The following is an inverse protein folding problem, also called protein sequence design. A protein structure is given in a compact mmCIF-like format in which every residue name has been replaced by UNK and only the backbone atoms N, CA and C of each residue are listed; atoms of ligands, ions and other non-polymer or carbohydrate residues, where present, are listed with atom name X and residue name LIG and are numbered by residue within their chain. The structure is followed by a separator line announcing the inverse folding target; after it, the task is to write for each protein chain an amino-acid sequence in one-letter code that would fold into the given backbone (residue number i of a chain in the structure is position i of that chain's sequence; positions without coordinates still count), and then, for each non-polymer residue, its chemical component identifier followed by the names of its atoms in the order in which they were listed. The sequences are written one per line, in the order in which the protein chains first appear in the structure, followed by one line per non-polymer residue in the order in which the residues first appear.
data_IF_776309919936
#
_entry.id   IF_776309919936
#
_cell.length_a   1.000
_cell.length_b   1.000
_cell.length_c   1.000
_cell.angle_alpha   90.00
_cell.angle_beta   90.00
_cell.angle_gamma   90.00
#
_symmetry.space_group_name_H-M   'P 1'
#
loop_
_entity.id
_entity.type
_entity.pdbx_description
1 polymer ?
#
# COMPACT_ATOMS: atom_id res chain seq x y z
N UNK A 1 14.83 11.30 -10.26
CA UNK A 1 14.64 10.06 -9.37
C UNK A 1 14.63 10.82 -7.87
N UNK A 2 14.09 9.67 -7.08
CA UNK A 2 14.11 11.08 -5.93
C UNK A 2 15.84 10.69 -4.93
N UNK A 3 16.22 11.59 -4.28
CA UNK A 3 17.29 11.77 -3.24
C UNK A 3 17.10 10.27 -2.52
N UNK A 4 18.33 10.50 -1.83
CA UNK A 4 17.86 9.04 -1.26
C UNK A 4 17.58 9.84 0.62
N UNK A 5 17.81 11.28 0.61
CA UNK A 5 17.18 11.94 1.71
C UNK A 5 15.40 12.34 1.57
N UNK A 6 14.85 12.63 0.40
CA UNK A 6 13.33 12.05 -0.28
C UNK A 6 13.20 11.31 0.21
N UNK A 7 13.73 9.91 0.12
CA UNK A 7 13.77 8.75 0.38
C UNK A 7 13.16 8.93 2.22
N UNK A 8 14.03 8.89 2.60
CA UNK A 8 14.19 9.03 4.33
C UNK A 8 12.68 9.62 4.66
N UNK A 9 12.96 11.05 4.73
CA UNK A 9 12.17 11.71 4.72
C UNK A 9 10.37 11.08 4.87
N UNK A 10 10.28 10.17 3.65
CA UNK A 10 9.18 9.96 3.35
C UNK A 10 8.22 9.03 4.28
N UNK A 11 9.55 7.56 5.21
CA UNK A 11 9.33 7.28 5.79
C UNK A 11 8.87 7.72 7.43
N UNK A 12 7.94 7.61 7.96
CA UNK A 12 7.64 8.22 9.49
C UNK A 12 6.71 7.40 9.82
N UNK A 13 6.98 7.48 11.14
CA UNK A 13 5.93 6.74 12.33
C UNK A 13 4.42 7.42 11.81
N UNK A 14 3.67 5.99 11.74
CA UNK A 14 2.24 6.81 11.86
C UNK A 14 1.52 7.52 13.04
N UNK A 15 1.01 9.08 12.68
CA UNK A 15 0.84 9.88 13.57
C UNK A 15 -0.21 9.24 14.33
N UNK A 16 -0.22 10.00 15.51
CA UNK A 16 -1.36 9.46 16.63
C UNK A 16 -2.73 10.63 16.42
N UNK A 17 -2.76 11.18 15.28
CA UNK A 17 -4.16 11.63 14.67
C UNK A 17 -4.11 11.37 13.10
N UNK A 18 -5.37 10.13 12.93
CA UNK A 18 -5.41 9.45 12.38
C UNK A 18 -6.42 10.47 11.63
N UNK A 19 -6.65 11.32 11.14
CA UNK A 19 -7.88 12.28 10.49
C UNK A 19 -7.09 11.72 9.06
N UNK A 20 -6.18 11.52 8.60
CA UNK A 20 -5.75 11.55 7.19
C UNK A 20 -5.06 10.19 6.80
N UNK A 21 -5.08 9.04 7.96
CA UNK A 21 -5.26 7.77 7.84
C UNK A 21 -6.07 6.74 7.76
N UNK A 22 -6.46 6.27 6.52
CA UNK A 22 -7.52 5.21 5.93
C UNK A 22 -7.17 4.19 6.77
N UNK A 23 -7.84 3.21 7.38
CA UNK A 23 -7.28 1.82 7.75
C UNK A 23 -8.37 0.55 7.00
N UNK A 24 -7.71 -0.01 6.73
CA UNK A 24 -8.82 -1.07 6.44
C UNK A 24 -8.63 -2.85 7.07
N UNK A 25 -9.20 -3.33 6.69
CA UNK A 25 -8.95 -4.71 7.75
C UNK A 25 -9.26 -5.39 6.36
N UNK A 26 -8.77 -7.10 6.06
CA UNK A 26 -9.23 -8.29 5.15
C UNK A 26 -8.77 -9.75 6.46
N UNK A 27 -9.35 -10.80 6.66
CA UNK A 27 -8.77 -11.87 6.93
C UNK A 27 -8.57 -12.84 5.68
N UNK A 28 -7.29 -13.22 5.37
CA UNK A 28 -7.18 -14.13 4.59
C UNK A 28 -6.50 -15.68 4.88
N UNK A 29 -7.35 -16.30 4.09
CA UNK A 29 -7.63 -17.43 3.99
C UNK A 29 -6.32 -18.57 3.65
N UNK A 30 -5.72 -17.74 4.38
CA UNK A 30 -3.88 -18.74 4.16
C UNK A 30 -3.32 -18.09 5.46
N UNK A 31 -2.05 -19.27 6.05
CA UNK A 31 -1.78 -19.08 6.94
C UNK A 31 -0.48 -18.26 7.06
N UNK A 32 0.08 -17.30 8.10
CA UNK A 32 0.97 -15.90 8.35
C UNK A 32 2.27 -16.43 7.54
N UNK A 33 2.75 -17.52 7.57
CA UNK A 33 4.17 -17.52 7.04
C UNK A 33 4.07 -17.32 5.82
N UNK A 34 2.79 -17.89 4.75
CA UNK A 34 2.38 -18.08 3.63
C UNK A 34 2.27 -16.55 3.20
N UNK A 35 1.07 -15.59 4.02
CA UNK A 35 0.61 -14.30 3.40
C UNK A 35 2.13 -13.21 3.40
N UNK A 36 2.73 -13.88 4.59
CA UNK A 36 3.94 -12.36 4.72
C UNK A 36 5.20 -12.82 3.53
N UNK A 37 5.47 -14.26 2.80
CA UNK A 37 6.43 -14.46 1.49
C UNK A 37 5.59 -13.62 0.99
N UNK A 38 4.53 -13.64 0.58
CA UNK A 38 3.57 -13.59 -1.05
C UNK A 38 3.48 -12.49 -1.07
N UNK A 39 2.56 -11.69 -0.24
CA UNK A 39 1.98 -10.36 -0.18
C UNK A 39 3.15 -9.19 0.06
N UNK A 40 3.65 -8.78 -0.43
CA UNK A 40 3.35 -7.72 -1.61
C UNK A 40 3.94 -8.82 -3.03
N UNK A 41 4.79 -9.31 -2.46
CA UNK A 41 5.79 -9.58 -3.79
C UNK A 41 5.18 -10.15 -4.64
N UNK A 42 4.56 -11.50 -4.53
CA UNK A 42 3.75 -12.58 -5.63
C UNK A 42 2.37 -12.21 -6.19
N UNK A 43 2.10 -10.46 -6.16
CA UNK A 43 0.30 -10.59 -6.57
C UNK A 43 0.42 -10.28 -7.63
N UNK A 44 -1.03 -10.53 -8.00
CA UNK A 44 -1.15 -9.59 -9.14
C UNK A 44 -1.57 -8.50 -9.39
N UNK A 45 -0.83 -7.31 -9.63
CA UNK A 45 -1.11 -5.79 -9.17
C UNK A 45 -2.27 -5.30 -10.01
N UNK A 46 -2.53 -5.93 -10.97
CA UNK A 46 -3.72 -5.43 -12.26
C UNK A 46 -5.24 -5.99 -11.56
N UNK A 47 -5.18 -7.01 -10.75
CA UNK A 47 -6.63 -7.25 -10.07
C UNK A 47 -6.66 -6.44 -8.54
N UNK A 48 -5.42 -5.65 -7.99
CA UNK A 48 -5.40 -5.12 -6.83
C UNK A 48 -5.43 -3.55 -7.34
N UNK A 49 -5.22 -2.93 -7.79
CA UNK A 49 -5.54 -1.62 -8.37
C UNK A 49 -5.96 -1.33 -9.37
N UNK A 50 -7.39 -1.65 -9.61
CA UNK A 50 -8.21 -1.46 -10.38
C UNK A 50 -9.08 -0.03 -10.79
N UNK A 51 -9.04 0.51 -11.99
CA UNK A 51 -10.11 1.96 -11.94
C UNK A 51 -10.70 2.69 -10.92
N UNK A 52 -11.23 3.54 -10.40
CA UNK A 52 -11.89 4.15 -9.37
C UNK A 52 -12.15 5.44 -8.88
N UNK A 53 -13.16 5.36 -9.44
CA UNK A 53 -13.79 7.24 -9.48
C UNK A 53 -13.26 8.28 -10.08
N UNK A 54 -12.67 7.97 -11.27
CA UNK A 54 -11.35 8.55 -12.10
C UNK A 54 -9.96 8.37 -11.81
N UNK A 55 -9.64 7.78 -10.90
CA UNK A 55 -8.12 7.05 -10.81
C UNK A 55 -7.58 6.15 -11.65
N UNK A 56 -6.56 6.01 -12.21
CA UNK A 56 -6.12 5.13 -12.86
C UNK A 56 -5.98 3.87 -11.92
N UNK A 57 -6.05 2.88 -13.30
CA UNK A 57 -5.32 1.63 -12.70
C UNK A 57 -3.79 1.29 -13.03
N UNK A 58 -3.45 0.19 -12.47
CA UNK A 58 -2.09 -0.80 -12.75
C UNK A 58 -2.62 -1.35 -14.33
N UNK A 59 -2.24 -0.81 -14.89
CA UNK A 59 -1.62 -1.55 -16.12
C UNK A 59 -0.49 -2.51 -16.40
N UNK A 60 0.63 -2.34 -15.72
CA UNK A 60 1.55 -2.96 -15.39
C UNK A 60 2.40 -2.35 -14.73
N UNK A 61 3.90 -3.69 -14.54
CA UNK A 61 4.74 -3.03 -12.89
C UNK A 61 5.89 -3.83 -13.51
N UNK A 62 6.84 -2.86 -13.12
CA UNK A 62 8.71 -2.99 -12.62
C UNK A 62 9.12 -2.96 -11.65
N UNK A 63 9.68 -4.44 -11.38
CA UNK A 63 9.95 -4.15 -9.78
C UNK A 63 12.08 -4.31 -9.65
N UNK A 64 12.48 -3.74 -8.90
CA UNK A 64 14.20 -3.85 -8.74
C UNK A 64 14.61 -5.36 -8.34
N UNK A 65 15.40 -6.06 -9.04
CA UNK A 65 16.37 -6.98 -8.74
C UNK A 65 15.17 -7.53 -7.33
N UNK A 66 15.96 -7.02 -5.92
CA UNK A 66 15.93 -7.14 -4.66
C UNK A 66 14.61 -7.02 -4.36
N UNK A 67 13.26 -7.05 -5.17
CA UNK A 67 12.05 -6.34 -4.48
C UNK A 67 11.60 -7.20 -3.12
N UNK A 68 11.13 -6.47 -2.20
CA UNK A 68 10.42 -6.63 -1.45
C UNK A 68 11.63 -6.31 0.01
N UNK A 69 12.86 -6.29 -0.33
CA UNK A 69 13.62 -5.54 0.77
C UNK A 69 13.56 -4.34 0.76
N UNK A 70 13.84 -3.72 2.00
CA UNK A 70 14.20 -1.99 1.74
C UNK A 70 15.09 -1.54 1.26
N UNK A 71 14.50 -0.28 0.49
CA UNK A 71 15.50 0.06 -0.25
C UNK A 71 15.27 -0.17 -2.07
N UNK A 72 14.05 -1.77 -2.50
CA UNK A 72 13.92 -1.56 -3.05
C UNK A 72 12.26 -0.83 -3.63
N UNK A 73 12.23 -0.99 -4.94
CA UNK A 73 11.12 -0.42 -5.63
C UNK A 73 10.09 -1.13 -6.40
N UNK A 74 8.89 -1.09 -6.92
CA UNK A 74 8.10 -1.32 -7.84
C UNK A 74 7.28 0.18 -8.35
N UNK A 75 7.63 0.00 -10.04
CA UNK A 75 7.21 1.46 -10.64
C UNK A 75 5.46 0.35 -11.13
N UNK A 76 4.87 1.04 -11.46
CA UNK A 76 3.52 1.00 -12.18
C UNK A 76 3.57 1.91 -13.24
N UNK A 77 3.36 1.10 -14.42
CA UNK A 77 2.90 1.97 -15.34
C UNK A 77 1.26 2.08 -15.34
N UNK A 78 0.50 3.22 -15.42
CA UNK A 78 -1.09 3.42 -15.16
C UNK A 78 -2.24 3.08 -16.40
N UNK A 79 -3.42 3.00 -16.34
CA UNK A 79 -4.14 2.71 -17.17
C UNK A 79 -4.03 3.93 -18.45
N UNK A 80 -3.50 5.13 -18.05
CA UNK A 80 -3.46 6.47 -18.32
C UNK A 80 -2.23 7.01 -18.94
N UNK A 81 -1.19 5.87 -19.00
CA UNK A 81 0.34 6.42 -18.72
C UNK A 81 1.16 7.06 -18.34
N UNK A 82 0.08 7.21 -17.03
CA UNK A 82 1.16 7.51 -15.52
C UNK A 82 1.94 6.66 -15.01
N UNK A 83 2.97 7.18 -14.39
CA UNK A 83 3.77 6.60 -13.80
C UNK A 83 3.67 6.92 -12.43
N UNK A 84 4.15 5.51 -11.40
CA UNK A 84 3.85 5.70 -10.20
C UNK A 84 4.83 4.77 -9.39
N UNK A 85 5.60 5.33 -8.84
CA UNK A 85 6.80 4.58 -8.21
C UNK A 85 6.88 4.84 -6.85
N UNK A 86 6.15 3.54 -5.89
CA UNK A 86 6.58 3.38 -4.63
C UNK A 86 8.14 2.73 -4.12
N UNK A 87 8.22 2.81 -2.87
CA UNK A 87 9.51 2.70 -2.52
C UNK A 87 9.27 1.39 -0.95
N UNK A 88 9.91 0.83 -0.93
CA UNK A 88 10.04 -0.42 0.64
C UNK A 88 10.90 0.47 1.46
N UNK A 89 10.41 0.84 2.54
CA UNK A 89 10.91 1.42 3.38
C UNK A 89 11.47 0.20 5.12
N UNK A 90 10.25 -0.65 4.86
CA UNK A 90 10.41 -1.41 6.16
C UNK A 90 9.97 -3.02 5.76
N UNK A 91 10.85 -3.95 5.94
CA UNK A 91 10.25 -5.05 5.68
C UNK A 91 10.40 -6.15 7.41
N UNK A 92 10.04 -6.05 8.35
CA UNK A 92 10.02 -6.82 9.81
C UNK A 92 9.66 -7.75 9.95
N UNK A 93 10.52 -9.49 9.86
CA UNK A 93 9.63 -10.28 10.38
C UNK A 93 9.49 -10.29 11.64
N UNK A 94 9.85 -9.64 12.88
CA UNK A 94 10.09 -10.37 14.08
C UNK A 94 8.23 -9.26 14.53
N UNK A 95 7.93 -8.20 13.97
CA UNK A 95 6.80 -7.72 14.02
C UNK A 95 5.76 -7.58 13.13
N UNK A 96 6.38 -8.49 11.85
CA UNK A 96 4.95 -8.61 10.73
C UNK A 96 4.66 -7.45 10.32
N UNK A 97 5.79 -6.37 10.15
CA UNK A 97 5.51 -5.00 9.94
C UNK A 97 6.19 -4.98 8.71
N UNK A 98 4.97 -3.96 7.20
CA UNK A 98 5.62 -3.76 6.04
C UNK A 98 5.18 -2.38 5.40
N UNK A 99 6.41 -1.46 5.44
CA UNK A 99 6.13 0.01 5.24
C UNK A 99 6.55 0.64 3.22
N UNK A 100 5.65 1.11 2.80
CA UNK A 100 6.09 1.67 1.52
C UNK A 100 5.46 2.63 2.00
N UNK A 101 6.18 3.57 0.65
CA UNK A 101 5.35 4.72 0.21
C UNK A 101 6.29 5.60 -1.11
N UNK A 102 5.70 6.63 -1.27
CA UNK A 102 5.51 7.58 -2.62
C UNK A 102 5.20 9.33 -2.72
N UNK A 103 6.06 9.88 -3.36
CA UNK A 103 5.55 11.12 -3.46
C UNK A 103 4.35 10.92 -4.82
N UNK A 104 3.40 11.51 -4.38
CA UNK A 104 1.90 11.49 -5.02
C UNK A 104 2.39 13.03 -5.85
N UNK A 105 1.66 12.48 -7.44
CA UNK A 105 1.82 13.48 -8.20
C UNK A 105 1.06 14.65 -8.02
N UNK A 106 0.54 14.99 -6.86
CA UNK A 106 -0.41 16.12 -6.38
C UNK A 106 0.45 16.55 -5.10
N UNK A 107 0.75 18.17 -5.96
CA UNK A 107 1.57 19.10 -4.52
C UNK A 107 1.07 19.48 -3.50
N UNK A 108 0.00 19.33 -3.24
CA UNK A 108 -0.62 19.41 -1.93
C UNK A 108 -0.28 18.40 -0.48
N UNK A 109 0.30 17.35 -1.14
CA UNK A 109 0.67 16.44 -0.10
C UNK A 109 2.53 16.21 0.04
N UNK A 110 3.08 15.73 1.28
CA UNK A 110 4.06 15.57 1.25
C UNK A 110 4.37 14.28 0.88
N UNK A 111 4.03 13.38 1.35
CA UNK A 111 3.90 12.07 0.60
C UNK A 111 3.09 10.97 1.33
N UNK A 112 2.64 10.10 0.48
CA UNK A 112 1.99 8.67 0.97
C UNK A 112 2.46 7.57 1.51
N UNK A 113 2.19 7.15 2.21
CA UNK A 113 2.46 6.09 2.80
C UNK A 113 1.42 5.03 3.44
N UNK A 114 1.84 3.39 2.83
CA UNK A 114 1.44 2.89 3.17
C UNK A 114 1.96 1.72 4.40
N UNK A 115 1.41 0.93 5.71
CA UNK A 115 1.70 0.57 6.34
C UNK A 115 0.60 -1.13 6.50
N UNK A 116 1.02 -2.37 6.18
CA UNK A 116 0.86 -3.58 6.24
C UNK A 116 1.32 -4.21 7.47
N UNK A 117 0.11 -4.72 8.42
CA UNK A 117 0.39 -5.41 10.03
C UNK A 117 -0.30 -6.61 9.84
N UNK A 118 0.49 -7.81 9.45
CA UNK A 118 0.00 -9.01 9.94
C UNK A 118 -0.22 -10.17 11.36
N UNK A 119 -1.03 -10.56 11.09
CA UNK A 119 -0.95 -11.38 12.51
C UNK A 119 -2.18 -12.50 12.28
N UNK A 120 -1.66 -13.77 12.89
CA UNK A 120 -2.55 -14.62 12.40
C UNK A 120 -3.44 -14.36 13.70
N UNK A 121 -4.81 -15.34 13.29
CA UNK A 121 -6.07 -15.30 13.91
C UNK A 121 -6.48 -16.40 14.36
N UNK A 122 -7.00 -16.95 15.69
CA UNK A 122 -7.08 -18.29 16.10
C UNK A 122 -7.37 -19.84 15.55
N UNK A 123 -7.96 -19.54 14.44
CA UNK A 123 -8.18 -20.45 13.55
C UNK A 123 -7.32 -20.57 12.20
N UNK A 124 -5.93 -19.83 12.79
CA UNK A 124 -5.05 -20.36 11.57
C UNK A 124 -4.63 -19.58 10.11
N UNK A 125 -5.89 -18.37 10.16
CA UNK A 125 -5.71 -17.54 8.94
C UNK A 125 -5.45 -16.35 9.63
N UNK A 126 -4.68 -15.49 8.32
CA UNK A 126 -4.05 -14.23 8.75
C UNK A 126 -4.94 -13.27 8.62
N UNK A 127 -5.25 -12.20 9.74
CA UNK A 127 -5.51 -10.62 9.62
C UNK A 127 -4.43 -10.07 8.58
N UNK A 128 -4.92 -9.33 8.12
CA UNK A 128 -3.93 -8.31 7.51
C UNK A 128 -4.48 -6.44 7.49
N UNK A 129 -4.08 -5.76 8.14
CA UNK A 129 -4.32 -4.42 8.70
C UNK A 129 -3.48 -3.47 7.67
N UNK A 130 -4.21 -2.69 6.60
CA UNK A 130 -3.69 -1.41 5.58
C UNK A 130 -4.05 -0.32 6.58
N UNK A 131 -3.15 0.68 6.74
CA UNK A 131 -3.29 1.72 7.60
C UNK A 131 -2.18 2.61 6.00
N UNK A 132 -3.31 3.28 5.22
CA UNK A 132 -2.85 4.05 4.63
C UNK A 132 -2.96 5.61 4.96
N UNK A 133 -1.57 5.98 4.77
CA UNK A 133 -1.55 7.63 5.50
C UNK A 133 -1.29 8.98 4.36
N UNK A 134 -2.30 9.74 4.03
CA UNK A 134 -2.02 10.69 3.07
C UNK A 134 -1.79 11.85 3.91
N UNK A 135 -0.28 12.23 3.93
CA UNK A 135 -0.02 13.19 4.56
C UNK A 135 0.16 14.97 4.05
N UNK A 136 -0.86 15.74 4.50
CA UNK A 136 -0.96 16.61 3.85
C UNK A 136 0.18 17.83 3.80
N UNK A 137 0.55 18.86 3.24
CA UNK A 137 1.34 19.56 3.66
C UNK A 137 0.54 20.59 4.80
N UNK A 138 1.47 21.22 5.53
CA UNK A 138 0.50 21.86 6.52
C UNK A 138 -0.05 23.22 5.89
N UNK A 139 -0.81 23.16 5.20
CA UNK A 139 -1.57 24.44 4.83
C UNK A 139 -3.14 24.20 4.62
N UNK A 140 -3.96 25.01 4.69
CA UNK A 140 -5.35 25.12 4.57
C UNK A 140 -5.77 24.52 3.50
N UNK A 141 -5.14 24.70 2.35
CA UNK A 141 -5.77 23.60 1.11
C UNK A 141 -5.39 22.31 1.16
N UNK A 142 -4.16 22.09 1.63
CA UNK A 142 -3.57 20.35 1.99
C UNK A 142 -4.30 19.62 2.09
N UNK A 143 -4.83 20.36 3.72
CA UNK A 143 -5.16 19.99 4.73
C UNK A 143 -6.89 19.35 4.35
N UNK A 144 -7.22 20.47 3.95
CA UNK A 144 -9.21 20.39 3.33
C UNK A 144 -9.04 19.37 2.60
N UNK A 145 -7.86 19.31 0.78
CA UNK A 145 -7.69 18.28 -0.11
C UNK A 145 -7.60 16.86 0.60
N UNK A 146 -6.90 17.15 1.62
CA UNK A 146 -7.07 15.52 1.90
C UNK A 146 -7.83 15.14 2.45
N UNK A 147 -8.88 16.21 3.71
CA UNK A 147 -10.18 15.59 3.99
C UNK A 147 -11.06 14.98 2.74
N UNK A 148 -11.13 15.86 1.59
CA UNK A 148 -11.60 15.63 0.72
C UNK A 148 -11.43 14.36 -0.20
N UNK A 149 -10.26 14.08 -0.61
CA UNK A 149 -9.55 12.94 -1.10
C UNK A 149 -10.06 11.46 0.02
N UNK A 150 -9.44 11.58 0.52
CA UNK A 150 -9.75 10.45 2.18
C UNK A 150 -11.10 10.05 2.18
N UNK A 151 -12.10 11.57 2.17
CA UNK A 151 -13.78 10.23 1.94
C UNK A 151 -14.38 10.28 0.87
N UNK A 152 -13.75 11.00 -0.28
CA UNK A 152 -14.67 11.07 -1.60
C UNK A 152 -14.09 9.52 -2.15
N UNK A 153 -12.91 9.24 -2.05
CA UNK A 153 -11.79 8.42 -2.84
C UNK A 153 -11.28 7.51 -2.27
N UNK A 154 -9.74 7.79 -1.41
CA UNK A 154 -8.98 7.22 -1.30
C UNK A 154 -9.75 5.63 0.17
N UNK A 155 -11.00 6.21 1.06
CA UNK A 155 -11.06 5.37 1.68
C UNK A 155 -12.02 3.58 0.74
N UNK A 156 -12.70 4.42 -0.14
CA UNK A 156 -13.29 3.08 -1.20
C UNK A 156 -12.42 2.69 -1.86
N UNK A 157 -11.42 3.06 -2.54
CA UNK A 157 -10.00 2.61 -3.18
C UNK A 157 -9.42 1.74 -2.67
N UNK A 158 -9.46 1.89 -1.44
CA UNK A 158 -8.20 1.07 -0.70
C UNK A 158 -9.52 0.19 0.19
N UNK A 159 -10.09 0.28 0.25
CA UNK A 159 -11.13 -0.84 0.42
C UNK A 159 -11.09 -2.01 -0.53
N UNK A 160 -11.33 -1.26 -1.41
CA UNK A 160 -10.84 -2.29 -2.82
C UNK A 160 -9.61 -3.09 -3.47
N UNK A 161 -8.58 -2.49 -2.72
CA UNK A 161 -7.06 -2.83 -2.75
C UNK A 161 -7.37 -3.95 -1.49
N UNK A 162 -7.63 -3.48 -0.45
CA UNK A 162 -7.25 -4.85 0.30
C UNK A 162 -7.72 -6.19 0.04
N UNK A 163 -9.28 -5.75 -0.80
CA UNK A 163 -9.82 -6.91 -0.96
C UNK A 163 -9.52 -7.93 -2.26
N UNK A 164 -8.93 -7.45 -3.02
CA UNK A 164 -8.08 -7.40 -4.33
C UNK A 164 -6.75 -8.22 -3.78
N UNK A 165 -6.22 -7.93 -2.52
CA UNK A 165 -4.68 -8.27 -2.12
C UNK A 165 -5.55 -9.71 -1.66
N UNK A 166 -6.63 -9.74 -0.85
CA UNK A 166 -7.17 -11.07 -0.11
C UNK A 166 -7.50 -12.19 -1.20
N UNK A 167 -8.09 -11.60 -2.04
CA UNK A 167 -8.40 -12.67 -3.35
C UNK A 167 -7.05 -12.78 -4.26
N UNK A 168 -6.36 -12.51 -4.18
CA UNK A 168 -4.83 -13.08 -4.85
C UNK A 168 -3.96 -13.80 -4.25
N UNK A 169 -3.78 -13.43 -2.88
CA UNK A 169 -3.22 -14.03 -2.08
C UNK A 169 -4.02 -15.46 -1.49
N UNK A 170 -5.20 -15.71 -1.45
CA UNK A 170 -5.84 -16.89 -1.66
C UNK A 170 -6.04 -17.59 -2.69
N UNK A 171 -6.04 -17.45 -4.08
CA UNK A 171 -5.73 -17.83 -4.64
C UNK A 171 -4.14 -18.29 -5.28
N UNK A 172 -3.06 -17.65 -5.05
CA UNK A 172 -2.13 -18.35 -4.97
C UNK A 172 -2.22 -19.68 -3.57
N UNK A 173 -2.43 -19.33 -2.64
CA UNK A 173 -2.35 -20.24 -1.48
C UNK A 173 -3.29 -21.80 -2.09
N UNK A 174 -4.76 -21.48 -2.87
CA UNK A 174 -5.17 -22.64 -3.74
C UNK A 174 -4.50 -23.52 -4.75
N UNK A 175 -3.79 -22.36 -5.23
CA UNK A 175 -3.06 -23.09 -6.51
C UNK A 175 -1.82 -23.95 -5.87
N UNK A 176 -1.47 -24.08 -4.79
CA UNK A 176 -0.07 -24.57 -4.50
C UNK A 176 -0.68 -25.98 -3.77
N UNK A 177 -1.40 -26.28 -3.12
CA UNK A 177 -2.24 -27.68 -2.73
C UNK A 177 -2.94 -28.17 -4.55
#
# INVERSE_FOLDING_TARGET
MLTQQQIRDMSAPLPADSTYIVTNTAIMDAPLDFVWENLPKNLDISNIMRPYRGLPGAASWVVTQEFNEPGSNITYTMTDNTTITETIFKRDPATHHYVYGYLPPVPIFDFWQGNLFYSATPDGRTEVVWRYWLKPKNTVIGKLGARLLKRFIWSGYTARGIQGMKAEVERLYRNQG
#
